data_IF_638608913261
#
_entry.id   IF_638608913261
#
_cell.length_a   1.000
_cell.length_b   1.000
_cell.length_c   1.000
_cell.angle_alpha   90.00
_cell.angle_beta   90.00
_cell.angle_gamma   90.00
#
_symmetry.space_group_name_H-M   'P 1'
#
loop_
_entity.id
_entity.type
_entity.pdbx_description
1 polymer ?
#
# COMPACT_ATOMS: atom_id res chain seq x y z
N UNK A 1 -21.70 -6.18 15.42
CA UNK A 1 -21.24 -5.41 16.64
C UNK A 1 -20.73 -4.18 15.93
N UNK A 2 -20.58 -2.75 16.90
CA UNK A 2 -19.99 -1.60 16.35
C UNK A 2 -18.27 -1.82 15.54
N UNK A 3 -18.57 -1.35 14.76
CA UNK A 3 -16.59 -0.97 13.77
C UNK A 3 -15.52 -0.36 15.20
N UNK A 4 -16.98 0.63 16.22
CA UNK A 4 -15.52 0.18 17.12
C UNK A 4 -14.96 -0.02 18.36
N UNK A 5 -15.88 -1.00 18.11
CA UNK A 5 -15.73 -2.26 19.53
C UNK A 5 -14.87 -3.17 19.00
N UNK A 6 -14.12 -4.02 19.88
CA UNK A 6 -13.27 -5.03 20.05
C UNK A 6 -14.06 -6.25 19.65
N UNK A 7 -13.55 -7.23 18.78
CA UNK A 7 -13.71 -8.58 18.75
C UNK A 7 -13.34 -9.23 20.11
N UNK A 8 -14.14 -10.26 20.41
CA UNK A 8 -13.45 -10.64 22.03
C UNK A 8 -13.22 -12.05 21.21
N UNK A 9 -13.60 -12.63 20.63
CA UNK A 9 -13.16 -13.78 19.97
C UNK A 9 -12.57 -14.14 18.18
N UNK A 10 -12.12 -14.36 17.16
CA UNK A 10 -11.38 -14.74 16.02
C UNK A 10 -12.80 -15.01 15.28
N UNK A 11 -13.40 -15.68 15.46
CA UNK A 11 -14.64 -16.51 14.45
C UNK A 11 -16.04 -16.48 15.35
N UNK A 12 -17.58 -16.25 15.29
CA UNK A 12 -17.42 -15.90 13.84
C UNK A 12 -16.75 -14.28 13.41
N UNK A 13 -16.88 -13.79 12.05
CA UNK A 13 -16.97 -12.74 11.57
C UNK A 13 -17.71 -11.93 11.51
N UNK A 14 -17.87 -10.72 12.06
CA UNK A 14 -19.17 -9.87 11.90
C UNK A 14 -19.08 -9.35 10.47
N UNK A 15 -17.41 -9.15 9.83
CA UNK A 15 -17.31 -8.37 8.95
C UNK A 15 -16.65 -9.04 7.83
N UNK A 16 -17.06 -10.66 7.62
CA UNK A 16 -16.44 -11.74 6.46
C UNK A 16 -15.56 -10.92 5.48
N UNK A 17 -16.15 -9.84 4.55
CA UNK A 17 -15.66 -8.92 3.40
C UNK A 17 -14.62 -8.48 3.63
N UNK A 18 -14.08 -8.14 4.91
CA UNK A 18 -13.25 -7.36 5.13
C UNK A 18 -11.85 -9.04 5.34
N UNK A 19 -12.11 -9.69 5.59
CA UNK A 19 -11.12 -10.81 5.74
C UNK A 19 -10.68 -11.70 4.13
N UNK A 20 -11.89 -11.31 2.99
CA UNK A 20 -11.32 -11.43 2.07
C UNK A 20 -10.85 -10.47 1.16
N UNK A 21 -10.73 -9.11 1.37
CA UNK A 21 -10.17 -8.57 1.32
C UNK A 21 -8.45 -8.16 1.74
N UNK A 22 -8.54 -8.58 3.09
CA UNK A 22 -7.11 -8.99 3.49
C UNK A 22 -6.04 -10.10 2.61
N UNK A 23 -6.99 -11.53 2.78
CA UNK A 23 -6.41 -12.56 1.31
C UNK A 23 -6.15 -11.96 0.35
N UNK A 24 -6.96 -11.62 -0.15
CA UNK A 24 -6.64 -10.66 -1.43
C UNK A 24 -5.36 -10.29 -1.73
N UNK A 25 -5.31 -9.23 -0.81
CA UNK A 25 -4.09 -8.61 -0.77
C UNK A 25 -2.81 -9.51 -0.31
N UNK A 26 -3.05 -10.53 0.61
CA UNK A 26 -1.49 -11.39 0.60
C UNK A 26 -1.67 -12.26 -0.56
N UNK A 27 -2.51 -12.21 -1.52
CA UNK A 27 -2.38 -13.07 -2.70
C UNK A 27 -2.05 -12.82 -3.80
N UNK A 28 -1.53 -10.98 -3.83
CA UNK A 28 -1.25 -9.80 -4.67
C UNK A 28 0.04 -9.58 -4.32
N UNK A 29 0.37 -10.14 -3.46
CA UNK A 29 1.92 -9.61 -2.47
C UNK A 29 2.84 -9.43 -3.64
N UNK A 30 4.04 -8.67 -3.60
CA UNK A 30 4.87 -8.30 -4.50
C UNK A 30 5.80 -7.70 -3.97
N UNK A 31 7.12 -7.96 -4.21
CA UNK A 31 8.25 -6.92 -3.35
C UNK A 31 8.87 -6.28 -4.78
N UNK A 32 9.46 -4.87 -4.87
CA UNK A 32 9.97 -3.89 -6.37
C UNK A 32 11.42 -4.58 -6.62
N UNK A 33 11.96 -5.61 -6.53
CA UNK A 33 12.67 -6.15 -6.72
C UNK A 33 12.23 -7.52 -7.64
N UNK A 34 11.08 -7.76 -7.98
CA UNK A 34 9.96 -8.66 -8.62
C UNK A 34 10.19 -7.90 -10.20
N UNK A 35 10.33 -6.94 -9.98
CA UNK A 35 9.72 -5.76 -11.08
C UNK A 35 11.34 -5.37 -12.19
N UNK A 36 11.43 -6.49 -13.42
CA UNK A 36 12.76 -5.53 -13.90
C UNK A 36 12.42 -4.19 -14.58
N UNK A 37 13.25 -3.73 -14.42
CA UNK A 37 13.46 -2.36 -14.72
C UNK A 37 14.87 -1.69 -15.82
N UNK A 38 15.72 -3.01 -16.06
CA UNK A 38 16.65 -3.25 -17.05
C UNK A 38 16.07 -2.16 -18.01
N UNK A 39 15.48 -2.60 -19.22
CA UNK A 39 15.32 -1.85 -20.30
C UNK A 39 14.79 -0.74 -20.09
N UNK A 40 13.93 0.12 -18.95
CA UNK A 40 13.27 1.34 -18.72
C UNK A 40 14.73 2.34 -18.19
N UNK A 41 15.40 1.51 -17.53
CA UNK A 41 16.94 2.67 -17.08
C UNK A 41 17.57 2.67 -18.44
N UNK A 42 17.96 1.53 -19.54
CA UNK A 42 18.54 2.58 -20.66
C UNK A 42 17.73 3.18 -21.46
N UNK A 43 16.00 3.22 -21.85
CA UNK A 43 15.48 4.13 -22.18
C UNK A 43 15.41 5.32 -21.84
N UNK A 44 15.71 5.62 -20.11
CA UNK A 44 15.55 6.35 -19.62
C UNK A 44 17.01 7.57 -19.79
N UNK A 45 18.05 6.65 -19.79
CA UNK A 45 19.41 7.56 -20.15
C UNK A 45 19.42 7.47 -21.69
N UNK A 46 19.03 6.83 -22.74
CA UNK A 46 19.20 6.87 -23.98
C UNK A 46 18.28 7.67 -24.49
N UNK A 47 16.84 7.66 -24.58
CA UNK A 47 16.07 8.12 -25.30
C UNK A 47 14.74 9.33 -24.61
N UNK A 48 15.02 9.56 -23.56
CA UNK A 48 14.03 10.49 -22.86
C UNK A 48 14.65 11.82 -22.80
N UNK A 49 14.37 13.23 -23.64
CA UNK A 49 14.53 14.07 -23.84
C UNK A 49 14.61 14.69 -21.73
N UNK A 50 15.35 16.04 -21.78
CA UNK A 50 15.68 16.36 -20.56
C UNK A 50 14.41 17.12 -19.97
N UNK A 51 13.45 17.12 -20.82
CA UNK A 51 11.92 17.81 -19.77
C UNK A 51 11.22 16.68 -19.76
N UNK A 52 10.79 15.17 -20.34
CA UNK A 52 10.30 14.32 -20.06
C UNK A 52 10.81 13.32 -19.25
N UNK A 53 12.62 13.63 -18.86
CA UNK A 53 12.76 13.26 -17.18
C UNK A 53 12.59 14.28 -15.93
N UNK A 54 12.60 15.37 -16.69
CA UNK A 54 11.92 16.07 -15.24
C UNK A 54 10.74 15.58 -15.05
N UNK A 55 9.96 16.15 -16.16
CA UNK A 55 8.64 15.39 -15.72
C UNK A 55 8.55 13.97 -15.14
N UNK A 56 8.95 12.74 -15.38
CA UNK A 56 8.88 11.67 -14.85
C UNK A 56 9.52 11.87 -13.56
N UNK A 57 10.33 12.85 -13.07
CA UNK A 57 11.09 12.72 -11.69
C UNK A 57 10.16 13.47 -11.02
N UNK A 58 8.98 14.59 -11.00
CA UNK A 58 8.29 14.62 -10.35
C UNK A 58 7.00 14.26 -10.02
N UNK A 59 6.90 13.38 -11.13
CA UNK A 59 5.77 12.31 -11.00
C UNK A 59 5.86 11.06 -9.96
N UNK A 60 7.34 10.58 -9.58
CA UNK A 60 8.24 9.59 -9.03
C UNK A 60 7.83 10.42 -7.53
N UNK A 61 8.05 11.90 -7.62
CA UNK A 61 8.42 12.76 -6.31
C UNK A 61 7.33 12.51 -5.33
N UNK A 62 6.24 13.20 -6.46
CA UNK A 62 4.55 12.78 -5.91
C UNK A 62 4.22 11.80 -5.32
N UNK A 63 4.32 11.03 -6.05
CA UNK A 63 3.67 9.92 -5.88
C UNK A 63 4.50 8.61 -4.45
N UNK A 64 5.85 9.14 -4.16
CA UNK A 64 6.46 9.01 -2.91
C UNK A 64 6.37 9.48 -1.68
N UNK A 65 5.95 10.43 -1.77
CA UNK A 65 5.19 11.92 -0.95
C UNK A 65 4.05 11.57 -0.44
N UNK A 66 3.29 11.24 -1.81
CA UNK A 66 1.48 10.79 -1.06
C UNK A 66 1.41 9.13 -0.70
N UNK A 67 2.46 8.78 -0.36
CA UNK A 67 2.18 7.36 -0.27
C UNK A 67 2.19 7.07 1.39
N UNK A 68 4.24 8.33 1.59
CA UNK A 68 4.10 8.35 2.80
C UNK A 68 3.23 8.96 3.70
N UNK A 69 1.95 9.90 2.87
CA UNK A 69 1.01 9.63 3.73
C UNK A 69 -0.49 9.64 4.12
N UNK A 70 -0.46 8.54 2.81
CA UNK A 70 -1.77 7.27 2.84
C UNK A 70 -1.52 6.24 3.81
N UNK A 71 0.14 5.88 3.91
CA UNK A 71 0.77 4.54 4.78
C UNK A 71 0.36 5.28 6.63
N UNK A 72 1.06 6.89 6.56
CA UNK A 72 -0.17 7.30 7.91
C UNK A 72 -1.35 7.39 8.51
N UNK A 73 -2.33 7.34 7.31
CA UNK A 73 -3.47 7.33 7.32
C UNK A 73 -4.30 5.99 7.82
N UNK A 74 -3.64 4.75 7.25
CA UNK A 74 -3.81 3.65 7.29
C UNK A 74 -2.91 2.87 8.73
N UNK A 75 -2.06 3.36 9.36
CA UNK A 75 -1.40 3.04 10.43
C UNK A 75 -1.72 3.97 11.33
N UNK A 76 -1.93 5.16 11.70
CA UNK A 76 -1.59 6.17 12.78
C UNK A 76 -3.29 6.65 13.10
N UNK A 77 -3.96 6.80 12.02
CA UNK A 77 -5.11 7.65 11.55
C UNK A 77 -6.20 6.27 11.58
N UNK A 78 -6.30 5.38 10.46
CA UNK A 78 -7.71 3.98 10.80
C UNK A 78 -7.58 3.13 11.65
N UNK A 79 -6.06 1.98 11.72
CA UNK A 79 -6.06 1.21 12.84
C UNK A 79 -6.47 1.63 14.21
N UNK A 80 -5.90 2.45 14.67
CA UNK A 80 -6.31 3.06 15.83
C UNK A 80 -7.80 3.10 15.90
N UNK A 81 -8.89 3.45 15.16
CA UNK A 81 -10.63 3.55 15.58
C UNK A 81 -11.16 2.85 15.21
N UNK A 82 -10.57 1.46 14.33
CA UNK A 82 -11.08 0.47 14.31
C UNK A 82 -10.81 -1.09 15.17
N UNK A 83 -12.17 -1.30 15.73
CA UNK A 83 -11.80 -2.77 16.45
C UNK A 83 -11.54 -3.77 16.25
N UNK A 84 -12.86 -4.29 15.31
CA UNK A 84 -13.02 -5.74 14.67
C UNK A 84 -11.74 -6.73 14.21
N UNK A 85 -11.39 -7.78 14.42
CA UNK A 85 -9.91 -8.31 14.10
C UNK A 85 -9.57 -8.36 12.52
N UNK A 86 -11.31 -8.34 11.56
CA UNK A 86 -10.83 -8.87 10.50
C UNK A 86 -10.44 -7.64 9.60
N UNK A 87 -11.36 -6.64 10.29
CA UNK A 87 -10.92 -4.77 9.87
C UNK A 87 -9.47 -4.66 9.81
N UNK A 88 -8.91 -5.02 11.16
CA UNK A 88 -7.53 -4.53 11.36
C UNK A 88 -6.96 -5.25 10.84
N UNK A 89 -7.07 -6.60 10.94
CA UNK A 89 -6.23 -7.64 9.11
C UNK A 89 -6.42 -7.56 8.12
N UNK A 90 -7.50 -6.41 7.48
CA UNK A 90 -7.44 -5.72 6.10
C UNK A 90 -6.71 -4.54 6.23
N UNK A 91 -7.14 -4.11 6.98
CA UNK A 91 -6.49 -1.94 7.28
C UNK A 91 -4.77 -2.09 7.56
N UNK A 92 -4.14 -3.46 8.00
CA UNK A 92 -2.67 -4.21 7.76
C UNK A 92 -2.09 -3.91 7.15
N UNK A 93 -3.15 -5.02 5.99
CA UNK A 93 -2.23 -5.36 4.89
C UNK A 93 -2.14 -4.50 4.09
N UNK A 94 -3.18 -3.56 3.81
CA UNK A 94 -3.47 -2.26 3.15
C UNK A 94 -2.13 -1.54 3.51
N UNK A 95 -1.65 -1.34 5.14
CA UNK A 95 -1.02 -0.53 5.55
C UNK A 95 0.43 -0.54 5.11
N UNK A 96 1.09 -2.35 5.04
CA UNK A 96 1.50 -2.91 4.81
C UNK A 96 2.19 -2.52 3.05
N UNK A 97 1.19 -2.75 2.45
CA UNK A 97 1.46 -2.70 0.72
C UNK A 97 2.08 -1.19 0.63
N UNK A 98 1.39 0.07 1.40
CA UNK A 98 1.81 1.29 1.09
C UNK A 98 3.40 1.29 1.41
N UNK A 99 3.88 0.57 2.25
CA UNK A 99 5.48 0.57 2.43
C UNK A 99 6.08 0.34 1.84
N UNK A 100 5.34 -0.65 0.49
CA UNK A 100 6.37 -1.64 -0.67
C UNK A 100 6.29 -0.20 -1.45
N UNK A 101 4.75 -0.06 -1.70
CA UNK A 101 4.79 1.37 -2.84
C UNK A 101 5.76 2.52 -2.37
N UNK A 102 6.07 2.63 -1.29
CA UNK A 102 6.73 3.82 -1.11
C UNK A 102 8.21 3.60 -1.53
N UNK A 103 8.83 2.15 -0.86
CA UNK A 103 10.19 1.53 -1.50
C UNK A 103 10.21 1.30 -3.10
N UNK A 104 9.05 0.89 -3.76
CA UNK A 104 8.83 1.08 -5.27
C UNK A 104 9.10 2.42 -5.76
N UNK A 105 8.66 3.08 -5.49
CA UNK A 105 8.71 5.01 -6.05
C UNK A 105 10.04 5.64 -5.66
N UNK A 106 10.81 5.34 -4.32
CA UNK A 106 12.38 5.97 -3.75
C UNK A 106 13.19 5.35 -4.64
#
# INVERSE_FOLDING_TARGET
MPLLQASKVYKPFEYPWAYEFWKRQQQLHWLPEEVPLGEDCRDWAQKLSDHERNLLTQIFRFFTQADVEVQDCYHEKYGRVFKPTEIKMMLTAFSNMETVHIAAYS
#
